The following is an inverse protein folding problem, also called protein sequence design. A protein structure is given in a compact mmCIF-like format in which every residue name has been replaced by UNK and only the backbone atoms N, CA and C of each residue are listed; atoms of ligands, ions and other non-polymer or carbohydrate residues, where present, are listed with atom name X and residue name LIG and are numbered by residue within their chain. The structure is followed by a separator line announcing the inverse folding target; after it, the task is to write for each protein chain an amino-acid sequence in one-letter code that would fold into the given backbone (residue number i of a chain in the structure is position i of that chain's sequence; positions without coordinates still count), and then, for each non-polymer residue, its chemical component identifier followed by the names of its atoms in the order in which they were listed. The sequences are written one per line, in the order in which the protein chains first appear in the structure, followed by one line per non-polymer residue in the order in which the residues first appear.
data_IF_618288982565
#
_entry.id   IF_618288982565
#
_cell.length_a   1.000
_cell.length_b   1.000
_cell.length_c   1.000
_cell.angle_alpha   90.00
_cell.angle_beta   90.00
_cell.angle_gamma   90.00
#
_symmetry.space_group_name_H-M   'P 1'
#
loop_
_entity.id
_entity.type
_entity.pdbx_description
1 polymer ?
#
# COMPACT_ATOMS: atom_id res chain seq x y z
N UNK A 1 -0.27 25.41 15.82
CA UNK A 1 0.69 24.85 14.05
C UNK A 1 -0.32 23.98 13.44
N UNK A 2 -0.88 24.52 12.03
CA UNK A 2 -1.45 24.18 11.04
C UNK A 2 -0.72 22.59 10.74
N UNK A 3 -1.46 21.38 10.92
CA UNK A 3 -0.74 19.96 10.51
C UNK A 3 -0.85 20.07 9.18
N UNK A 4 -0.10 20.02 8.41
CA UNK A 4 0.72 19.55 7.24
C UNK A 4 0.20 18.32 7.06
N UNK A 5 -0.45 17.98 5.73
CA UNK A 5 -0.74 16.41 5.14
C UNK A 5 0.59 15.91 5.01
N UNK A 6 1.06 15.18 6.07
CA UNK A 6 1.69 14.06 5.81
C UNK A 6 1.60 12.30 5.19
N UNK A 7 2.50 13.16 3.66
CA UNK A 7 2.07 11.78 2.87
C UNK A 7 3.22 10.60 3.16
N UNK A 8 3.17 9.38 3.74
CA UNK A 8 3.86 8.73 3.69
C UNK A 8 3.97 7.74 2.92
N UNK A 9 4.67 7.00 1.95
CA UNK A 9 5.00 5.95 1.38
C UNK A 9 5.10 4.61 2.09
N UNK A 10 4.31 3.38 1.66
CA UNK A 10 4.56 2.34 2.95
C UNK A 10 4.71 0.82 1.99
N UNK A 11 5.70 -0.05 2.15
CA UNK A 11 5.39 -1.08 1.19
C UNK A 11 6.12 -2.31 2.41
N UNK A 12 5.11 -3.08 1.57
CA UNK A 12 5.36 -4.48 2.71
C UNK A 12 5.68 -5.51 1.05
N UNK A 13 6.39 -6.46 1.25
CA UNK A 13 6.57 -7.78 0.54
C UNK A 13 5.60 -9.12 0.94
N UNK A 14 5.38 -10.06 0.08
CA UNK A 14 4.55 -10.86 0.46
C UNK A 14 4.65 -11.59 1.72
N UNK A 15 3.67 -12.27 2.48
CA UNK A 15 4.18 -12.34 4.10
C UNK A 15 4.40 -11.38 4.89
N UNK A 16 4.61 -9.92 4.38
CA UNK A 16 4.55 -8.81 5.40
C UNK A 16 3.16 -7.99 5.92
N UNK A 17 3.20 -7.01 6.60
CA UNK A 17 2.08 -7.01 7.13
C UNK A 17 2.56 -5.38 7.44
N UNK A 18 1.55 -4.12 7.13
CA UNK A 18 1.80 -2.78 7.36
C UNK A 18 0.81 -2.07 8.34
N UNK A 19 1.53 -1.41 8.97
CA UNK A 19 0.81 -1.38 10.81
C UNK A 19 0.84 0.23 10.42
N UNK A 20 -0.53 0.95 10.02
CA UNK A 20 -0.46 2.31 10.28
C UNK A 20 -1.08 3.12 11.79
N UNK A 21 -0.26 3.94 12.04
CA UNK A 21 -0.79 4.53 13.31
C UNK A 21 -1.60 5.68 12.92
N UNK A 22 -2.25 6.12 13.49
CA UNK A 22 -3.36 7.46 13.38
C UNK A 22 -3.04 8.35 14.39
N UNK A 23 -2.44 8.93 14.94
CA UNK A 23 -2.77 10.39 15.69
C UNK A 23 -3.90 10.64 16.10
N UNK A 24 -3.86 10.97 17.44
CA UNK A 24 -5.37 11.38 17.76
C UNK A 24 -5.82 12.84 17.40
N UNK A 25 -6.86 13.23 16.74
CA UNK A 25 -7.53 14.06 15.82
C UNK A 25 -7.11 14.65 14.03
N UNK A 26 -6.33 13.19 14.06
CA UNK A 26 -6.08 13.15 12.44
C UNK A 26 -6.17 11.96 11.73
N UNK A 27 -6.22 11.87 10.20
CA UNK A 27 -6.86 10.95 9.36
C UNK A 27 -6.01 10.46 8.35
N UNK A 28 -6.18 8.83 8.31
CA UNK A 28 -5.04 8.62 7.47
C UNK A 28 -5.98 8.49 6.07
N UNK A 29 -5.85 8.93 5.30
CA UNK A 29 -6.23 8.70 3.78
C UNK A 29 -5.06 8.15 3.12
N UNK A 30 -5.38 6.45 2.65
CA UNK A 30 -4.94 6.02 1.72
C UNK A 30 -4.75 6.34 0.31
N UNK A 31 -3.67 6.90 -0.33
CA UNK A 31 -3.96 6.72 -1.73
C UNK A 31 -2.60 5.94 -2.52
N UNK A 32 -2.70 6.08 -3.78
CA UNK A 32 -2.06 4.78 -4.35
C UNK A 32 -2.43 3.32 -4.02
N UNK A 33 -2.56 2.98 -3.43
CA UNK A 33 -2.73 1.37 -2.99
C UNK A 33 -3.01 0.36 -4.00
N UNK A 34 -1.64 -0.11 -3.62
CA UNK A 34 -1.44 -1.08 -4.96
C UNK A 34 -0.99 -2.47 -4.35
N UNK A 35 -1.51 -3.69 -5.00
CA UNK A 35 -0.90 -5.23 -4.56
C UNK A 35 -1.10 -5.99 -5.72
N UNK A 36 0.53 -6.39 -5.87
CA UNK A 36 1.07 -6.98 -7.03
C UNK A 36 2.19 -6.62 -7.35
N UNK A 37 3.08 -6.39 -8.31
CA UNK A 37 4.23 -6.65 -9.03
C UNK A 37 4.59 -5.46 -10.58
N UNK A 38 4.55 -4.26 -9.54
CA UNK A 38 4.84 -3.31 -10.55
C UNK A 38 6.77 -3.41 -11.46
N UNK A 39 7.69 -4.08 -10.68
CA UNK A 39 9.38 -3.82 -10.50
C UNK A 39 9.46 -5.40 -10.05
N UNK A 40 10.56 -5.52 -11.17
CA UNK A 40 11.23 -7.25 -10.78
C UNK A 40 11.68 -7.44 -9.23
N UNK A 41 11.81 -8.44 -9.13
CA UNK A 41 12.24 -8.82 -7.81
C UNK A 41 13.89 -8.36 -7.03
N UNK A 42 14.45 -8.04 -7.98
CA UNK A 42 15.71 -7.12 -7.77
C UNK A 42 15.51 -5.65 -7.41
N UNK A 43 14.76 -5.10 -7.46
CA UNK A 43 14.38 -3.55 -6.96
C UNK A 43 13.60 -3.72 -6.21
N UNK A 44 12.59 -4.52 -5.95
CA UNK A 44 11.52 -4.45 -4.62
C UNK A 44 11.18 -5.73 -4.35
N UNK A 45 11.45 -6.35 -2.80
CA UNK A 45 11.12 -7.50 -2.38
C UNK A 45 12.33 -8.46 -2.88
N UNK A 46 13.27 -7.99 -2.18
CA UNK A 46 14.57 -9.63 -3.24
C UNK A 46 14.15 -10.72 -2.34
N UNK A 47 13.54 -12.13 -3.38
CA UNK A 47 13.24 -13.29 -2.99
C UNK A 47 14.92 -13.79 -2.44
N UNK A 48 14.95 -14.10 -1.34
CA UNK A 48 16.45 -15.09 -0.45
C UNK A 48 16.22 -16.29 -1.54
N UNK A 49 15.29 -16.75 -1.46
CA UNK A 49 15.16 -18.47 -2.08
C UNK A 49 15.67 -18.07 -3.47
N UNK A 50 15.72 -17.49 -4.35
CA UNK A 50 16.11 -17.82 -5.53
C UNK A 50 17.38 -16.74 -6.04
N UNK A 51 18.67 -17.25 -5.51
CA UNK A 51 20.04 -16.93 -6.13
C UNK A 51 20.25 -16.95 -7.65
N UNK A 52 19.93 -15.67 -8.43
CA UNK A 52 20.43 -15.10 -9.57
C UNK A 52 20.58 -16.07 -10.66
N UNK A 53 19.11 -16.56 -11.27
CA UNK A 53 18.65 -17.13 -12.26
C UNK A 53 17.35 -16.45 -12.84
N UNK A 54 16.36 -16.07 -12.41
CA UNK A 54 15.02 -15.50 -12.75
C UNK A 54 14.65 -14.00 -12.98
N UNK A 55 15.29 -13.22 -12.84
CA UNK A 55 15.41 -11.90 -13.12
C UNK A 55 14.74 -11.47 -14.31
N UNK A 56 15.19 -12.41 -15.71
CA UNK A 56 14.92 -12.00 -16.67
C UNK A 56 13.20 -12.01 -17.11
N UNK A 57 12.78 -12.88 -16.50
CA UNK A 57 10.72 -13.11 -16.68
C UNK A 57 10.07 -12.95 -15.88
N UNK A 58 10.35 -12.24 -15.09
CA UNK A 58 9.17 -11.59 -14.03
C UNK A 58 7.98 -11.19 -14.69
N UNK A 59 6.86 -11.44 -14.34
CA UNK A 59 5.17 -10.51 -14.55
C UNK A 59 5.16 -9.33 -13.53
N UNK A 60 5.72 -8.56 -14.05
CA UNK A 60 6.02 -6.90 -13.45
C UNK A 60 4.17 -6.09 -14.21
N UNK A 61 3.26 -7.13 -14.07
CA UNK A 61 2.35 -6.72 -14.69
C UNK A 61 1.22 -7.46 -13.71
N UNK A 62 1.31 -8.05 -12.68
CA UNK A 62 0.23 -7.99 -11.96
C UNK A 62 -0.24 -7.27 -10.93
N UNK A 63 -1.65 -6.75 -11.22
CA UNK A 63 -2.01 -5.74 -10.23
C UNK A 63 -3.59 -6.77 -10.14
N UNK A 64 -3.91 -6.42 -8.85
CA UNK A 64 -4.76 -7.10 -7.97
C UNK A 64 -5.78 -5.51 -7.38
N UNK A 65 -6.53 -5.12 -8.80
CA UNK A 65 -7.44 -4.26 -9.47
C UNK A 65 -8.47 -3.83 -7.56
N UNK A 66 -8.92 -5.02 -7.04
CA UNK A 66 -9.64 -5.16 -5.82
C UNK A 66 -8.50 -4.39 -4.68
N UNK A 67 -7.45 -4.35 -4.38
CA UNK A 67 -6.38 -3.77 -3.71
C UNK A 67 -6.81 -2.12 -4.01
N UNK A 68 -7.10 -1.61 -5.41
CA UNK A 68 -7.66 0.00 -5.34
C UNK A 68 -9.20 0.49 -4.39
N UNK A 69 -9.51 -0.45 -4.64
CA UNK A 69 -11.21 -0.48 -4.15
C UNK A 69 -11.20 -0.78 -3.01
N UNK A 70 -9.93 -1.15 -1.93
CA UNK A 70 -10.23 -1.06 -0.25
C UNK A 70 -9.41 0.60 -0.37
N UNK A 71 -8.90 1.19 -0.87
CA UNK A 71 -9.01 2.33 -0.70
C UNK A 71 -10.12 3.50 -0.24
N UNK A 72 -10.95 2.97 -1.42
CA UNK A 72 -12.06 3.30 -1.71
C UNK A 72 -13.01 3.64 0.00
N UNK A 73 -13.21 2.26 0.19
CA UNK A 73 -14.15 1.51 1.16
C UNK A 73 -13.41 1.80 2.19
N UNK A 74 -12.11 2.79 2.52
CA UNK A 74 -11.39 2.94 4.05
C UNK A 74 -12.36 4.43 3.76
N UNK A 75 -12.06 5.11 2.44
CA UNK A 75 -12.04 6.56 2.67
C UNK A 75 -13.65 6.78 2.94
N UNK A 76 -14.51 5.94 2.04
CA UNK A 76 -15.86 5.97 2.36
C UNK A 76 -16.68 5.83 3.52
N UNK A 77 -15.51 4.68 4.91
CA UNK A 77 -15.82 4.36 6.00
C UNK A 77 -15.59 5.49 6.80
N UNK A 78 -14.57 6.13 6.99
CA UNK A 78 -14.00 7.31 7.10
C UNK A 78 -15.43 9.03 7.22
N UNK A 79 -14.86 8.54 5.97
CA UNK A 79 -16.27 9.92 5.47
C UNK A 79 -17.86 9.98 6.08
N UNK A 80 -17.75 8.22 5.94
CA UNK A 80 -19.37 8.06 7.04
C UNK A 80 -18.96 8.06 8.02
N UNK A 81 -18.25 8.25 8.91
CA UNK A 81 -18.11 8.23 10.69
C UNK A 81 -18.24 9.80 11.09
N UNK A 82 -17.35 10.47 9.88
CA UNK A 82 -17.17 12.00 10.03
C UNK A 82 -18.86 13.09 10.26
N UNK A 83 -19.55 12.37 9.33
CA UNK A 83 -21.08 12.74 8.94
C UNK A 83 -21.37 12.45 9.73
N UNK A 84 -21.59 11.34 10.73
CA UNK A 84 -21.99 11.03 11.70
C UNK A 84 -22.06 11.55 13.31
N UNK A 85 -21.89 12.54 13.01
CA UNK A 85 -21.91 13.38 14.54
C UNK A 85 -22.41 14.95 14.70
#
# INVERSE_FOLDING_TARGET
MMESLKSNLVQACDNERIILHCPKNTQILLDNIFYGRLVPSNQLCPSLTTKQQFALDEDISCDVVEAHAVSSKITLAFFLHEEGL
#
